data_IF_215300912087
#
_entry.id   IF_215300912087
#
_cell.length_a   1.000
_cell.length_b   1.000
_cell.length_c   1.000
_cell.angle_alpha   90.00
_cell.angle_beta   90.00
_cell.angle_gamma   90.00
#
_symmetry.space_group_name_H-M   'P 1'
#
loop_
_entity.id
_entity.type
_entity.pdbx_description
1 polymer ?
#
# COMPACT_ATOMS: atom_id res chain seq x y z
N UNK A 1 -11.30 -3.43 -9.41
CA UNK A 1 -12.19 -3.35 -8.14
C UNK A 1 -11.24 -3.51 -6.91
N UNK A 2 -10.44 -4.83 -7.11
CA UNK A 2 -9.58 -5.68 -5.87
C UNK A 2 -8.77 -3.95 -5.59
N UNK A 3 -7.92 -3.38 -6.37
CA UNK A 3 -7.34 -1.85 -6.40
C UNK A 3 -7.81 -0.92 -5.64
N UNK A 4 -9.38 -0.86 -5.94
CA UNK A 4 -9.93 0.11 -5.75
C UNK A 4 -10.62 0.04 -4.04
N UNK A 5 -10.39 -0.93 -3.72
CA UNK A 5 -11.17 -1.68 -2.43
C UNK A 5 -9.87 -1.22 -1.36
N UNK A 6 -8.67 -1.59 -1.96
CA UNK A 6 -7.27 -1.73 -0.77
C UNK A 6 -6.07 -0.46 -1.03
N UNK A 7 -6.41 0.62 -1.91
CA UNK A 7 -5.73 1.10 -2.37
C UNK A 7 -6.08 2.76 -1.49
N UNK A 8 -7.30 3.05 -0.45
CA UNK A 8 -7.29 3.98 0.67
C UNK A 8 -6.16 3.53 2.08
N UNK A 9 -5.63 2.24 2.00
CA UNK A 9 -4.73 1.50 2.92
C UNK A 9 -3.22 2.24 2.69
N UNK A 10 -3.52 2.22 1.35
CA UNK A 10 -1.68 2.76 1.06
C UNK A 10 -1.61 4.33 0.99
N UNK A 11 -3.22 4.87 0.62
CA UNK A 11 -2.73 6.02 0.41
C UNK A 11 -2.99 6.75 1.81
N UNK A 12 -4.18 6.43 2.72
CA UNK A 12 -4.67 7.19 3.59
C UNK A 12 -3.41 6.78 5.19
N UNK A 13 -3.55 5.14 4.86
CA UNK A 13 -3.00 4.41 6.15
C UNK A 13 -1.32 4.17 6.31
N UNK A 14 -0.78 4.06 5.07
CA UNK A 14 0.69 4.13 5.09
C UNK A 14 1.72 5.69 4.31
N UNK A 15 0.80 6.31 3.83
CA UNK A 15 1.08 7.28 3.36
C UNK A 15 0.62 8.81 3.92
N UNK A 16 -0.24 9.08 3.94
CA UNK A 16 -0.97 10.44 4.19
C UNK A 16 -1.23 10.84 5.58
N UNK A 17 -1.85 9.65 5.75
CA UNK A 17 -2.91 9.93 7.60
C UNK A 17 -2.26 9.10 8.91
N UNK A 18 -2.47 7.91 8.63
CA UNK A 18 -2.26 7.31 9.47
C UNK A 18 -0.79 7.20 10.35
N UNK A 19 0.46 6.69 9.08
CA UNK A 19 1.35 6.92 9.60
C UNK A 19 2.01 7.90 9.93
N UNK A 20 1.95 8.93 9.36
CA UNK A 20 2.21 10.46 10.06
C UNK A 20 1.65 10.83 11.68
N UNK A 21 0.62 10.75 11.81
CA UNK A 21 -0.26 10.08 13.04
C UNK A 21 0.23 9.31 13.89
N UNK A 22 0.95 8.05 13.44
CA UNK A 22 1.61 7.25 14.46
C UNK A 22 2.95 7.52 15.03
N UNK A 23 3.72 8.34 14.08
CA UNK A 23 4.61 9.23 14.66
C UNK A 23 4.91 10.14 15.33
N UNK A 24 3.83 10.48 14.97
CA UNK A 24 3.21 12.23 15.97
C UNK A 24 3.06 11.72 17.52
N UNK A 25 2.19 10.48 17.66
CA UNK A 25 2.19 10.17 18.95
C UNK A 25 3.27 9.68 19.38
N UNK A 26 3.75 8.73 18.75
CA UNK A 26 5.21 7.98 19.23
C UNK A 26 6.31 9.17 19.72
N UNK A 27 6.38 10.31 18.78
CA UNK A 27 7.43 11.05 19.14
C UNK A 27 6.89 11.82 20.45
N UNK A 28 6.11 12.74 20.70
CA UNK A 28 5.16 12.90 21.87
C UNK A 28 5.32 11.99 23.20
N UNK A 29 4.73 10.91 22.78
CA UNK A 29 5.18 9.55 23.73
C UNK A 29 7.04 9.52 24.18
N UNK A 30 7.92 9.45 23.27
CA UNK A 30 8.98 9.12 23.74
C UNK A 30 9.92 10.74 24.31
N UNK A 31 9.43 11.90 23.72
CA UNK A 31 9.87 13.23 24.74
C UNK A 31 8.58 13.15 25.95
N UNK A 32 7.78 12.72 26.42
CA UNK A 32 7.35 12.60 27.65
C UNK A 32 8.01 11.57 28.73
N UNK A 33 8.76 10.74 28.07
CA UNK A 33 9.60 9.67 28.85
C UNK A 33 10.94 10.34 29.19
N UNK A 34 11.27 11.43 28.33
CA UNK A 34 12.77 11.97 28.85
C UNK A 34 13.52 12.33 27.70
N UNK A 35 13.46 11.75 26.75
CA UNK A 35 14.11 11.76 25.43
C UNK A 35 13.77 13.72 24.89
N UNK A 36 15.37 14.05 24.13
CA UNK A 36 14.92 15.00 24.06
C UNK A 36 14.54 14.99 22.69
N UNK A 37 14.08 16.23 21.82
CA UNK A 37 13.47 16.18 20.67
C UNK A 37 13.48 15.46 19.63
N UNK A 38 15.29 15.57 19.13
CA UNK A 38 15.75 14.70 17.70
C UNK A 38 15.87 12.99 18.14
N UNK A 39 15.94 12.80 19.79
CA UNK A 39 16.24 11.64 19.91
C UNK A 39 14.94 10.87 19.88
N UNK A 40 13.59 11.22 19.95
CA UNK A 40 12.41 11.20 19.78
C UNK A 40 11.89 10.77 18.94
N UNK A 41 12.10 11.94 17.73
CA UNK A 41 11.74 11.73 16.34
C UNK A 41 12.26 10.43 15.65
N UNK A 42 13.91 10.25 15.71
CA UNK A 42 14.82 9.06 15.48
C UNK A 42 13.76 8.10 16.19
N UNK A 43 13.55 7.84 17.32
CA UNK A 43 13.22 6.63 18.19
C UNK A 43 11.77 5.85 17.78
N UNK A 44 10.53 7.57 17.18
CA UNK A 44 9.21 7.46 16.73
C UNK A 44 9.75 6.52 14.90
N UNK A 45 10.85 7.01 14.05
CA UNK A 45 10.98 7.05 13.03
C UNK A 45 11.33 5.38 13.00
N UNK A 46 12.36 4.92 13.83
CA UNK A 46 13.15 4.14 13.37
C UNK A 46 11.65 2.70 14.38
N UNK A 47 10.77 3.34 15.41
CA UNK A 47 9.95 2.35 15.77
C UNK A 47 9.20 1.63 14.53
N UNK A 48 8.57 2.86 13.70
CA UNK A 48 7.84 2.55 12.31
C UNK A 48 8.15 1.78 11.30
N UNK A 49 9.66 1.32 10.86
CA UNK A 49 10.57 1.76 10.16
C UNK A 49 10.72 -0.34 10.70
N UNK A 50 10.98 -0.47 11.70
CA UNK A 50 11.01 -1.78 12.45
C UNK A 50 9.54 -2.80 12.31
N UNK A 51 8.17 -2.02 12.72
CA UNK A 51 7.47 -2.37 12.30
C UNK A 51 6.91 -2.78 10.49
N UNK A 52 7.69 -1.69 9.90
CA UNK A 52 7.51 -1.67 8.15
C UNK A 52 8.22 -3.12 7.77
N UNK A 53 9.63 -3.05 8.17
CA UNK A 53 10.97 -4.17 7.96
C UNK A 53 10.42 -5.83 8.36
N UNK A 54 9.58 -5.84 9.76
CA UNK A 54 9.26 -7.13 10.20
C UNK A 54 7.94 -7.98 9.28
N UNK A 55 7.00 -6.75 9.24
CA UNK A 55 6.11 -7.11 8.02
C UNK A 55 6.50 -7.35 6.44
N UNK A 56 7.39 -6.76 6.32
CA UNK A 56 7.68 -6.75 4.38
C UNK A 56 8.88 -8.38 4.73
N UNK A 57 9.19 -8.80 5.32
CA UNK A 57 10.26 -9.81 5.79
C UNK A 57 8.82 -11.02 6.12
N UNK A 58 7.57 -10.33 6.82
CA UNK A 58 6.59 -11.37 7.00
C UNK A 58 5.84 -11.96 5.65
N UNK A 59 5.72 -11.25 4.60
CA UNK A 59 4.92 -10.85 3.31
C UNK A 59 5.64 -11.72 2.43
N UNK A 60 7.20 -11.58 2.60
CA UNK A 60 7.96 -12.39 1.33
C UNK A 60 8.29 -13.68 1.59
N UNK A 61 8.18 -13.85 3.42
CA UNK A 61 8.22 -15.22 3.32
C UNK A 61 6.67 -16.28 3.27
N UNK A 62 5.88 -15.84 3.40
CA UNK A 62 4.30 -16.00 3.65
C UNK A 62 3.73 -15.79 2.54
N UNK A 63 4.17 -15.35 1.31
CA UNK A 63 3.91 -14.80 -0.02
C UNK A 63 3.59 -16.15 -0.96
N UNK A 64 5.39 -16.32 -1.24
CA UNK A 64 6.09 -17.21 -1.15
C UNK A 64 4.80 -18.84 -0.84
N UNK A 65 5.04 -19.49 0.46
CA UNK A 65 4.32 -20.19 1.04
C UNK A 65 2.95 -20.41 0.74
N UNK A 66 2.35 -19.73 0.81
CA UNK A 66 1.00 -19.06 0.55
C UNK A 66 0.03 -19.43 -0.54
N UNK A 67 1.15 -19.03 -1.96
CA UNK A 67 0.99 -18.84 -2.93
C UNK A 67 1.15 -20.46 -3.77
N UNK A 68 2.14 -20.82 -3.48
CA UNK A 68 2.42 -22.46 -3.46
C UNK A 68 1.46 -23.33 -2.97
N UNK A 69 1.12 -22.76 -1.83
CA UNK A 69 -0.25 -23.79 -1.39
C UNK A 69 -1.82 -23.65 -2.17
N UNK A 70 -2.23 -22.23 -1.89
CA UNK A 70 -3.33 -22.04 -2.60
C UNK A 70 -2.71 -22.28 -4.12
N UNK A 71 -2.17 -22.48 -4.56
CA UNK A 71 -2.31 -23.00 -6.53
C UNK A 71 -2.00 -24.38 -6.15
N UNK A 72 -1.99 -24.98 -5.19
CA UNK A 72 -2.03 -26.95 -4.88
C UNK A 72 -3.16 -26.97 -5.11
N UNK A 73 -3.49 -26.06 -3.93
CA UNK A 73 -5.12 -26.48 -3.52
C UNK A 73 -5.90 -26.23 -4.76
N UNK A 74 -5.63 -25.70 -5.59
CA UNK A 74 -6.56 -24.93 -7.27
C UNK A 74 -7.74 -24.12 -6.94
N UNK A 75 -7.54 -23.54 -5.79
CA UNK A 75 -8.42 -22.74 -4.85
C UNK A 75 -7.68 -21.36 -4.60
N UNK A 76 -7.62 -20.15 -5.16
CA UNK A 76 -7.51 -18.48 -4.38
C UNK A 76 -8.70 -17.89 -3.42
N UNK A 77 -9.40 -18.37 -3.75
CA UNK A 77 -10.41 -17.35 -3.51
C UNK A 77 -10.72 -17.67 -1.68
N UNK A 78 -11.10 -19.14 -0.66
CA UNK A 78 -10.61 -19.12 0.59
C UNK A 78 -9.49 -18.19 0.62
N UNK A 79 -8.58 -18.23 0.63
CA UNK A 79 -7.27 -17.48 0.89
C UNK A 79 -7.27 -16.14 0.83
N UNK A 80 -8.17 -15.32 -0.32
CA UNK A 80 -8.65 -14.18 -0.19
C UNK A 80 -9.93 -13.62 0.46
N UNK A 81 -10.93 -14.42 1.10
CA UNK A 81 -11.79 -14.35 1.86
C UNK A 81 -11.14 -14.07 3.37
N UNK A 82 -10.08 -15.19 3.55
CA UNK A 82 -9.51 -15.53 5.08
C UNK A 82 -8.47 -13.68 5.13
N UNK A 83 -7.69 -13.86 4.24
CA UNK A 83 -7.06 -12.30 4.63
C UNK A 83 -8.11 -11.20 4.30
N UNK A 84 -9.03 -10.98 3.35
CA UNK A 84 -9.61 -9.83 3.66
C UNK A 84 -10.61 -9.65 5.16
N UNK A 85 -11.37 -10.48 5.70
CA UNK A 85 -11.72 -10.75 6.95
C UNK A 85 -10.51 -10.00 8.03
N UNK A 86 -9.17 -10.36 8.12
CA UNK A 86 -8.20 -9.99 8.76
C UNK A 86 -8.25 -8.63 8.39
N UNK A 87 -7.63 -8.37 7.49
CA UNK A 87 -7.22 -6.67 6.68
C UNK A 87 -8.98 -6.03 7.24
N UNK A 88 -9.50 -5.82 7.42
CA UNK A 88 -10.87 -5.69 7.67
C UNK A 88 -11.08 -5.10 9.24
N UNK A 89 -10.34 -6.60 10.20
CA UNK A 89 -10.50 -6.02 11.63
C UNK A 89 -9.73 -5.42 12.26
N UNK A 90 -8.37 -5.54 11.33
CA UNK A 90 -6.75 -4.90 12.01
C UNK A 90 -7.00 -3.54 11.72
N UNK A 91 -7.79 -3.49 10.28
CA UNK A 91 -8.02 -1.62 10.38
C UNK A 91 -9.05 -1.02 10.66
N UNK A 92 -9.92 -1.64 11.02
CA UNK A 92 -11.49 -1.44 12.01
C UNK A 92 -10.48 -0.82 13.27
N UNK A 93 -9.72 -1.81 14.08
CA UNK A 93 -9.28 -1.78 15.38
C UNK A 93 -8.00 -0.52 15.82
N UNK A 94 -7.91 -0.38 14.33
CA UNK A 94 -6.37 1.43 14.43
C UNK A 94 -7.23 2.08 14.90
N UNK A 95 -8.66 2.49 14.81
CA UNK A 95 -9.64 3.54 16.25
C UNK A 95 -9.25 3.62 17.35
N UNK A 96 -8.80 2.36 17.55
CA UNK A 96 -8.41 2.57 19.39
C UNK A 96 -7.01 3.23 19.63
N UNK A 97 -6.30 3.42 18.52
CA UNK A 97 -4.87 4.47 18.79
C UNK A 97 -5.64 5.49 19.16
N UNK A 98 -5.19 6.13 20.75
CA UNK A 98 -5.24 7.22 21.62
C UNK A 98 -4.10 8.10 21.13
N UNK A 99 -4.39 9.34 21.24
CA UNK A 99 -2.96 10.09 21.26
C UNK A 99 -1.74 10.01 22.31
N UNK A 100 -2.60 9.54 23.26
CA UNK A 100 -1.73 9.40 24.59
C UNK A 100 -0.32 8.08 24.49
N UNK A 101 -0.58 7.51 23.31
CA UNK A 101 0.99 6.65 23.20
C UNK A 101 0.43 5.30 23.66
N UNK A 102 -0.83 5.30 24.89
CA UNK A 102 -0.46 3.92 24.93
C UNK A 102 -1.06 2.41 24.41
N UNK A 103 -1.50 2.72 23.33
CA UNK A 103 -1.65 2.18 22.37
C UNK A 103 -0.60 2.02 21.29
N UNK A 104 0.30 2.37 21.20
CA UNK A 104 1.20 2.76 20.06
C UNK A 104 1.47 1.32 19.41
N UNK A 105 2.20 0.52 20.45
CA UNK A 105 2.87 -0.91 19.49
C UNK A 105 1.28 -1.99 19.26
N UNK A 106 0.51 -1.99 20.14
CA UNK A 106 -1.02 -2.45 19.49
C UNK A 106 -1.20 -2.10 18.22
N UNK A 107 -0.81 -1.03 18.16
CA UNK A 107 -1.84 -0.25 16.70
C UNK A 107 -0.50 -0.69 15.45
N UNK A 108 0.91 -0.33 16.11
CA UNK A 108 1.95 -1.25 15.10
C UNK A 108 1.77 -2.82 14.21
N UNK A 109 1.00 -3.35 15.94
CA UNK A 109 1.04 -4.57 15.51
C UNK A 109 -0.04 -4.99 14.40
N UNK A 110 -0.77 -4.24 14.85
CA UNK A 110 -2.46 -4.19 14.01
C UNK A 110 -2.28 -3.41 12.75
N UNK A 111 -1.46 -2.30 12.16
CA UNK A 111 -0.70 -2.00 11.11
C UNK A 111 -0.09 -3.18 10.25
N UNK A 112 0.57 -3.56 10.87
CA UNK A 112 1.16 -4.74 10.35
C UNK A 112 0.93 -5.90 9.60
N UNK A 113 0.01 -6.20 10.60
CA UNK A 113 -0.67 -7.46 10.34
C UNK A 113 -1.67 -7.03 8.90
N UNK A 114 -2.31 -6.06 9.25
CA UNK A 114 -2.80 -5.30 8.30
C UNK A 114 -2.43 -5.23 6.77
N UNK A 115 -1.35 -4.92 6.93
CA UNK A 115 -0.30 -4.87 5.71
C UNK A 115 -0.04 -6.46 5.14
N UNK A 116 0.34 -6.97 6.07
CA UNK A 116 0.80 -8.50 5.49
C UNK A 116 -0.66 -9.21 5.12
N UNK A 117 -1.95 -9.12 5.46
CA UNK A 117 -3.06 -9.35 4.80
C UNK A 117 -3.20 -8.79 3.36
N UNK A 118 -2.88 -7.14 3.67
CA UNK A 118 -3.41 -6.99 2.44
C UNK A 118 -2.63 -6.73 0.82
N UNK A 119 -0.96 -7.06 1.55
CA UNK A 119 -0.03 -7.75 0.35
C UNK A 119 -0.55 -9.64 0.34
N UNK A 120 -1.19 -9.84 0.54
CA UNK A 120 -1.10 -11.26 0.61
C UNK A 120 -2.39 -11.37 -0.24
N UNK A 121 -3.61 -10.84 0.16
CA UNK A 121 -4.35 -10.49 -0.80
C UNK A 121 -4.21 -10.21 -2.16
N UNK A 122 -2.88 -9.27 -2.62
CA UNK A 122 -2.61 -8.94 -3.37
C UNK A 122 -2.40 -10.18 -4.55
N UNK A 123 -1.49 -10.70 -3.55
CA UNK A 123 -0.61 -11.74 -3.97
C UNK A 123 -1.62 -13.23 -5.04
N UNK A 124 -3.16 -13.14 -4.00
CA UNK A 124 -4.07 -14.01 -4.60
C UNK A 124 -4.60 -13.62 -5.79
N UNK A 125 -5.11 -12.00 -5.53
CA UNK A 125 -5.77 -11.42 -6.93
C UNK A 125 -4.75 -11.38 -8.15
N UNK A 126 -3.44 -10.97 -8.04
CA UNK A 126 -2.80 -11.02 -9.03
C UNK A 126 -2.69 -12.61 -9.71
N UNK A 127 -2.93 -13.67 -9.01
CA UNK A 127 -2.42 -15.40 -9.36
C UNK A 127 -4.21 -15.71 -10.26
N UNK A 128 -5.26 -15.14 -9.74
CA UNK A 128 -6.26 -15.28 -10.22
C UNK A 128 -6.46 -14.03 -11.55
N UNK A 129 -5.63 -13.07 -11.37
CA UNK A 129 -5.88 -11.80 -12.94
C UNK A 129 -5.54 -12.46 -14.14
N UNK A 130 -4.44 -13.02 -14.51
CA UNK A 130 -4.54 -14.68 -15.83
C UNK A 130 -5.77 -14.96 -16.11
N UNK A 131 -6.32 -15.57 -15.21
CA UNK A 131 -7.75 -16.01 -15.66
C UNK A 131 -9.19 -14.88 -16.15
N UNK A 132 -9.34 -14.05 -15.73
CA UNK A 132 -10.09 -12.85 -16.25
C UNK A 132 -10.20 -11.99 -17.68
N UNK A 133 -9.06 -12.60 -17.98
CA UNK A 133 -8.46 -12.53 -19.79
C UNK A 133 -8.23 -12.93 -20.78
N UNK A 134 -7.74 -12.64 -21.77
CA UNK A 134 -7.01 -13.25 -22.76
C UNK A 134 -5.76 -13.12 -22.42
N UNK A 135 -4.14 -13.67 -23.00
CA UNK A 135 -3.29 -13.69 -22.16
C UNK A 135 -2.65 -12.05 -23.48
N UNK A 136 -3.17 -11.79 -23.97
CA UNK A 136 -2.62 -10.55 -24.33
C UNK A 136 -3.54 -8.96 -23.93
N UNK A 137 -4.60 -8.95 -22.83
CA UNK A 137 -4.97 -8.21 -21.86
C UNK A 137 -4.92 -8.24 -20.43
N UNK A 138 -3.85 -9.29 -20.64
CA UNK A 138 -3.62 -9.04 -18.56
C UNK A 138 -2.88 -8.15 -18.57
N UNK A 139 -2.05 -7.46 -19.13
CA UNK A 139 -1.36 -6.56 -18.92
C UNK A 139 -2.40 -5.16 -18.64
N UNK A 140 -3.04 -4.82 -19.63
CA UNK A 140 -4.07 -3.78 -20.12
C UNK A 140 -4.90 -4.05 -18.73
N UNK A 141 -5.79 -5.09 -18.30
CA UNK A 141 -6.73 -5.67 -17.31
C UNK A 141 -5.47 -5.26 -15.47
N UNK A 142 -4.41 -4.99 -15.48
CA UNK A 142 -3.88 -4.47 -14.74
C UNK A 142 -3.56 -2.90 -14.26
N UNK A 143 -2.93 -2.50 -15.63
CA UNK A 143 -2.75 -1.74 -16.06
C UNK A 143 -3.85 -0.49 -15.30
N UNK A 144 -5.15 -0.72 -15.83
CA UNK A 144 -6.45 -0.21 -15.62
C UNK A 144 -7.03 -0.07 -13.96
N UNK A 145 -6.49 -1.67 -13.83
CA UNK A 145 -6.91 -1.85 -11.97
C UNK A 145 -6.28 -1.08 -11.13
N UNK A 146 -4.75 -0.55 -11.54
CA UNK A 146 -3.98 0.59 -10.28
C UNK A 146 -4.67 1.54 -11.15
N UNK A 147 -4.46 1.97 -12.69
CA UNK A 147 -4.91 3.33 -12.97
C UNK A 147 -6.56 3.76 -11.68
N UNK A 148 -7.45 2.64 -12.00
CA UNK A 148 -8.83 3.00 -11.10
C UNK A 148 -8.28 2.92 -9.38
N UNK A 149 -7.51 2.20 -9.45
CA UNK A 149 -7.36 2.03 -7.59
C UNK A 149 -6.56 3.46 -6.99
N UNK A 150 -6.12 3.95 -8.04
CA UNK A 150 -5.10 5.43 -7.89
C UNK A 150 -6.57 6.18 -7.57
N UNK A 151 -7.27 6.53 -8.23
CA UNK A 151 -8.66 7.15 -8.20
C UNK A 151 -9.24 6.94 -7.03
N UNK A 152 -9.46 5.94 -6.64
CA UNK A 152 -10.28 5.50 -5.14
C UNK A 152 -9.06 5.85 -4.26
N UNK A 153 -7.69 5.94 -4.21
CA UNK A 153 -7.29 6.77 -3.01
C UNK A 153 -7.33 8.06 -2.92
N UNK A 154 -7.45 8.47 -4.14
CA UNK A 154 -7.31 10.53 -4.61
C UNK A 154 -8.61 10.70 -3.63
N UNK A 155 -10.22 10.24 -4.06
CA UNK A 155 -11.28 9.65 -4.02
C UNK A 155 -11.46 9.55 -1.85
N UNK A 156 -11.02 8.93 -1.47
CA UNK A 156 -10.51 8.79 0.22
C UNK A 156 -9.87 9.87 0.52
N UNK A 157 -8.95 9.95 -0.11
CA UNK A 157 -8.42 11.30 0.57
C UNK A 157 -9.06 12.09 0.46
N UNK A 158 -9.62 12.88 -0.12
CA UNK A 158 -10.65 14.22 -0.21
C UNK A 158 -11.77 13.80 0.73
N UNK A 159 -12.51 12.65 0.88
CA UNK A 159 -13.34 12.63 1.94
C UNK A 159 -12.49 12.51 2.96
N UNK A 160 -11.32 11.75 3.46
CA UNK A 160 -11.11 12.08 4.61
C UNK A 160 -10.70 13.80 5.37
N UNK A 161 -10.49 14.30 4.02
CA UNK A 161 -9.41 15.51 4.58
C UNK A 161 -11.08 16.25 4.59
N UNK A 162 -11.89 16.48 3.97
CA UNK A 162 -13.03 17.21 3.49
C UNK A 162 -14.10 16.79 5.37
N UNK A 163 -13.95 15.65 5.69
CA UNK A 163 -15.18 14.97 6.56
C UNK A 163 -14.66 14.98 7.97
N UNK A 164 -13.30 14.12 8.10
CA UNK A 164 -12.54 13.34 8.90
C UNK A 164 -11.47 14.39 9.63
N UNK A 165 -10.16 14.67 8.92
CA UNK A 165 -9.14 14.82 9.34
C UNK A 165 -9.10 16.41 9.74
N UNK A 166 -8.35 16.57 11.15
CA UNK A 166 -8.85 17.84 12.06
C UNK A 166 -7.50 18.06 12.22
N UNK A 167 -7.23 19.71 11.92
CA UNK A 167 -6.24 20.48 12.71
C UNK A 167 -6.74 21.78 13.49
N UNK A 168 -6.25 21.75 14.91
CA UNK A 168 -6.59 22.55 15.67
C UNK A 168 -8.87 22.74 15.69
N UNK A 169 -9.02 20.99 15.76
CA UNK A 169 -10.93 21.15 16.21
C UNK A 169 -11.49 21.60 14.54
N UNK A 170 -10.67 21.72 13.52
CA UNK A 170 -11.75 22.11 12.46
C UNK A 170 -10.43 21.10 11.39
N UNK A 171 -11.94 20.73 10.13
CA UNK A 171 -11.64 20.19 9.24
C UNK A 171 -10.59 20.85 7.96
N UNK A 172 -9.36 20.07 7.59
CA UNK A 172 -8.24 20.51 6.83
C UNK A 172 -8.96 21.19 5.87
N UNK A 173 -10.04 21.10 4.98
CA UNK A 173 -9.75 21.41 3.68
C UNK A 173 -11.10 22.41 3.40
N UNK A 174 -12.14 22.64 4.55
CA UNK A 174 -13.40 23.19 4.96
C UNK A 174 -13.87 24.16 5.81
N UNK A 175 -12.76 23.70 6.99
CA UNK A 175 -13.17 24.33 8.60
C UNK A 175 -14.24 23.76 8.95
N UNK A 176 -14.81 22.63 8.62
CA UNK A 176 -15.87 22.11 9.48
C UNK A 176 -15.31 21.49 11.05
N UNK A 177 -16.29 21.33 11.77
CA UNK A 177 -16.03 20.34 12.50
C UNK A 177 -15.75 18.71 12.24
N UNK A 178 -14.98 18.19 12.69
CA UNK A 178 -14.92 16.69 12.28
C UNK A 178 -15.94 16.02 12.75
N UNK A 179 -16.09 15.11 11.55
CA UNK A 179 -17.91 13.74 11.79
C UNK A 179 -18.72 14.87 11.62
N UNK A 180 -18.68 16.18 11.32
CA UNK A 180 -19.86 16.80 11.17
C UNK A 180 -20.30 16.99 12.84
N UNK A 181 -19.64 17.16 13.76
CA UNK A 181 -19.99 17.66 15.08
C UNK A 181 -19.66 16.57 16.15
N UNK A 182 -19.63 14.96 15.29
CA UNK A 182 -19.59 13.90 16.03
C UNK A 182 -18.88 13.45 16.60
N UNK A 183 -17.33 13.91 16.07
CA UNK A 183 -16.06 13.34 16.77
C UNK A 183 -15.44 14.21 17.25
N UNK A 184 -14.76 13.76 18.57
CA UNK A 184 -13.85 14.90 19.90
C UNK A 184 -12.42 15.29 19.03
N UNK A 185 -12.84 16.01 18.79
CA UNK A 185 -11.06 16.95 18.44
C UNK A 185 -10.10 16.51 19.67
N UNK A 186 -9.90 16.77 20.97
CA UNK A 186 -9.08 16.09 21.85
C UNK A 186 -8.72 14.96 21.76
N UNK A 187 -9.44 13.67 21.69
CA UNK A 187 -9.09 12.97 20.92
C UNK A 187 -8.50 12.01 19.91
N UNK A 188 -8.46 13.69 19.03
CA UNK A 188 -8.03 13.39 17.64
C UNK A 188 -9.06 12.05 16.60
N UNK A 189 -10.21 11.98 17.12
CA UNK A 189 -11.20 11.11 16.35
C UNK A 189 -11.64 11.25 15.16
N UNK A 190 -11.29 13.03 14.41
CA UNK A 190 -11.35 12.85 13.33
C UNK A 190 -10.23 12.24 12.87
N UNK A 191 -8.53 12.26 12.67
CA UNK A 191 -7.78 11.68 12.31
C UNK A 191 -7.73 10.01 12.79
N UNK A 192 -8.30 9.74 14.09
CA UNK A 192 -8.64 8.13 14.17
C UNK A 192 -9.42 7.28 13.28
N UNK A 193 -10.17 8.00 12.57
CA UNK A 193 -11.64 7.33 11.60
C UNK A 193 -11.03 7.16 10.54
N UNK A 194 -9.44 7.52 10.28
CA UNK A 194 -9.15 6.41 8.92
C UNK A 194 -8.99 5.37 8.98
N UNK A 195 -8.88 4.63 10.20
CA UNK A 195 -9.49 2.86 10.46
C UNK A 195 -10.53 2.12 9.96
N UNK A 196 -11.37 2.70 10.54
CA UNK A 196 -12.92 3.04 10.26
C UNK A 196 -13.31 3.09 8.56
N UNK A 197 -12.75 4.18 8.12
CA UNK A 197 -12.67 4.75 6.74
C UNK A 197 -12.53 3.53 5.69
N UNK A 198 -11.01 3.07 6.05
CA UNK A 198 -10.44 2.23 5.28
C UNK A 198 -11.47 0.79 5.32
N UNK A 199 -11.45 0.34 6.22
CA UNK A 199 -12.42 -0.74 6.67
C UNK A 199 -13.53 -1.06 6.04
N UNK A 200 -14.71 -0.17 6.08
CA UNK A 200 -15.99 0.28 5.40
C UNK A 200 -15.75 0.85 4.16
N UNK A 201 -14.87 1.20 3.72
CA UNK A 201 -14.29 1.61 1.52
C UNK A 201 -14.28 -0.09 1.22
N UNK A 202 -13.24 -0.90 1.69
CA UNK A 202 -12.84 -2.00 1.45
C UNK A 202 -14.14 -3.31 1.41
N UNK A 203 -14.73 -3.19 2.73
CA UNK A 203 -16.25 -3.89 2.36
C UNK A 203 -16.86 -3.82 1.47
N UNK A 204 -16.89 -2.13 1.53
CA UNK A 204 -18.35 -1.88 0.30
C UNK A 204 -17.45 -2.40 -1.19
N UNK A 205 -16.18 -1.81 -1.32
CA UNK A 205 -15.90 -2.32 -2.60
C UNK A 205 -15.43 -3.42 -3.24
N UNK A 206 -15.10 -4.27 -1.87
CA UNK A 206 -14.47 -5.32 -2.50
C UNK A 206 -15.89 -7.20 -2.89
N UNK A 207 -16.92 -6.35 -1.98
CA UNK A 207 -18.32 -7.06 -2.21
C UNK A 207 -18.87 -7.17 -3.48
N UNK A 208 -18.51 -6.44 -4.65
CA UNK A 208 -19.02 -6.87 -5.96
C UNK A 208 -17.55 -7.88 -6.93
N UNK A 209 -16.71 -7.74 -5.89
CA UNK A 209 -15.19 -8.48 -6.38
C UNK A 209 -15.85 -9.87 -6.31
N UNK A 210 -16.04 -10.37 -5.14
CA UNK A 210 -16.32 -11.72 -4.86
C UNK A 210 -18.02 -12.21 -5.68
N UNK A 211 -18.38 -10.96 -5.67
CA UNK A 211 -19.86 -11.80 -6.75
C UNK A 211 -19.69 -11.95 -8.00
N UNK A 212 -18.72 -11.19 -8.57
CA UNK A 212 -18.42 -11.19 -10.23
C UNK A 212 -17.40 -12.36 -10.29
N UNK A 213 -16.79 -12.25 -9.75
CA UNK A 213 -15.20 -13.15 -9.78
C UNK A 213 -15.34 -14.09 -9.40
N UNK A 214 -15.63 -15.56 -10.32
CA UNK A 214 -15.74 -16.95 -10.23
C UNK A 214 -14.23 -17.28 -10.52
N UNK A 215 -13.88 -18.44 -9.71
CA UNK A 215 -12.59 -19.10 -9.76
C UNK A 215 -13.14 -20.36 -10.08
N UNK A 216 -12.74 -21.19 -11.11
CA UNK A 216 -12.72 -22.15 -11.58
C UNK A 216 -12.21 -23.35 -11.15
N UNK A 217 -12.64 -24.09 -10.35
CA UNK A 217 -11.53 -25.11 -9.91
C UNK A 217 -10.89 -26.31 -10.25
N UNK A 218 -9.77 -25.98 -10.40
CA UNK A 218 -9.00 -26.94 -10.84
C UNK A 218 -8.96 -28.66 -10.65
N UNK A 219 -9.32 -29.26 -11.68
CA UNK A 219 -9.49 -30.80 -11.66
C UNK A 219 -8.16 -31.45 -10.83
N UNK A 220 -8.24 -32.37 -10.14
CA UNK A 220 -7.20 -33.14 -9.58
C UNK A 220 -5.99 -32.09 -8.43
N UNK A 221 -6.82 -31.14 -7.83
CA UNK A 221 -5.67 -30.59 -7.06
C UNK A 221 -5.90 -30.78 -5.55
N UNK A 222 -5.53 -32.36 -5.04
CA UNK A 222 -4.94 -32.61 -3.72
C UNK A 222 -4.32 -31.57 -2.94
N UNK A 223 -4.81 -30.21 -2.38
CA UNK A 223 -3.82 -29.64 -1.94
C UNK A 223 -2.65 -30.31 -0.61
N UNK A 224 -1.33 -30.80 -0.83
CA UNK A 224 -0.37 -31.23 -0.33
C UNK A 224 0.78 -30.42 0.05
N UNK A 225 0.48 -29.85 0.92
CA UNK A 225 2.02 -28.69 1.42
C UNK A 225 3.16 -29.31 1.32
N UNK A 226 3.49 -30.88 1.23
CA UNK A 226 5.27 -31.25 0.81
C UNK A 226 5.16 -30.96 -0.38
N UNK A 227 4.24 -31.16 -1.42
CA UNK A 227 3.95 -31.20 -2.83
C UNK A 227 4.20 -30.09 -3.47
N UNK A 228 3.71 -29.26 -2.76
CA UNK A 228 3.84 -27.43 -2.55
C UNK A 228 5.48 -27.22 -2.95
N UNK A 229 5.74 -27.55 -1.99
CA UNK A 229 7.25 -27.18 -1.23
C UNK A 229 8.12 -27.94 -2.16
N UNK A 230 7.91 -29.03 -2.51
CA UNK A 230 8.91 -29.48 -3.70
C UNK A 230 8.52 -28.95 -4.66
N UNK A 231 7.68 -28.95 -5.42
CA UNK A 231 7.35 -27.66 -6.71
C UNK A 231 8.06 -26.61 -6.87
N UNK A 232 7.42 -26.06 -5.32
CA UNK A 232 8.59 -24.21 -5.10
C UNK A 232 9.62 -24.01 -5.59
N UNK A 233 10.32 -25.55 -4.51
CA UNK A 233 12.06 -25.55 -4.90
C UNK A 233 12.57 -25.78 -6.56
N UNK A 234 11.65 -26.65 -7.07
CA UNK A 234 11.77 -26.77 -8.47
C UNK A 234 11.92 -25.73 -9.68
N UNK A 235 10.59 -25.11 -9.02
CA UNK A 235 10.70 -23.85 -9.41
C UNK A 235 11.68 -22.76 -9.91
N UNK A 236 12.18 -22.79 -8.23
CA UNK A 236 13.22 -21.76 -8.25
C UNK A 236 14.36 -22.23 -8.09
N UNK A 237 14.79 -23.69 -8.32
CA UNK A 237 16.01 -24.17 -9.09
C UNK A 237 15.94 -24.05 -10.39
N UNK A 238 14.85 -24.14 -10.90
CA UNK A 238 14.41 -23.90 -12.46
C UNK A 238 15.29 -23.01 -12.91
N UNK A 239 14.70 -21.27 -12.14
CA UNK A 239 15.19 -20.11 -12.22
C UNK A 239 16.42 -19.62 -12.41
N UNK A 240 16.91 -20.35 -11.63
CA UNK A 240 18.55 -20.40 -11.72
C UNK A 240 19.08 -20.39 -13.00
N UNK A 241 18.16 -21.75 -13.63
CA UNK A 241 18.72 -22.34 -15.17
C UNK A 241 17.96 -21.43 -16.41
N UNK A 242 17.38 -20.25 -16.09
CA UNK A 242 16.97 -19.53 -16.67
C UNK A 242 17.55 -18.17 -16.70
N UNK A 243 18.67 -18.06 -17.27
CA UNK A 243 19.08 -16.38 -17.00
C UNK A 243 18.73 -15.19 -16.96
N UNK A 244 17.94 -14.89 -18.40
CA UNK A 244 16.94 -13.99 -18.59
C UNK A 244 15.90 -13.52 -17.59
N UNK A 245 15.17 -14.64 -17.06
CA UNK A 245 14.25 -14.54 -16.55
C UNK A 245 14.73 -14.18 -14.88
N UNK A 246 15.64 -14.85 -14.73
CA UNK A 246 16.36 -14.55 -13.10
C UNK A 246 17.12 -13.15 -13.22
N UNK A 247 17.61 -12.56 -14.09
CA UNK A 247 17.81 -11.24 -14.60
C UNK A 247 16.58 -9.94 -14.44
N UNK A 248 15.97 -10.50 -14.97
CA UNK A 248 14.54 -10.02 -14.92
C UNK A 248 13.78 -9.87 -13.95
N UNK A 249 13.75 -11.01 -12.61
CA UNK A 249 13.14 -10.63 -11.60
C UNK A 249 13.96 -9.79 -10.57
N UNK A 250 15.74 -10.07 -10.98
CA UNK A 250 16.26 -9.43 -10.30
C UNK A 250 16.30 -7.77 -10.69
N UNK A 251 15.90 -7.49 -12.06
CA UNK A 251 15.85 -6.28 -11.97
C UNK A 251 14.49 -5.24 -11.91
N UNK A 252 13.07 -6.30 -11.72
CA UNK A 252 11.86 -6.27 -11.13
C UNK A 252 12.19 -5.63 -9.20
N UNK A 253 12.85 -6.71 -8.51
CA UNK A 253 13.60 -6.49 -7.27
C UNK A 253 13.92 -4.96 -7.27
N UNK A 254 15.11 -4.47 -7.60
CA UNK A 254 15.90 -3.32 -7.41
C UNK A 254 14.51 -1.92 -8.22
N UNK A 255 13.91 -1.93 -9.22
CA UNK A 255 12.92 -1.44 -9.51
C UNK A 255 11.99 -0.97 -8.43
N UNK A 256 11.39 -2.29 -7.95
CA UNK A 256 10.54 -1.82 -6.86
C UNK A 256 10.90 -1.19 -5.71
N UNK A 257 11.73 -1.43 -5.22
CA UNK A 257 12.81 -0.80 -3.94
C UNK A 257 13.03 0.50 -4.74
N UNK A 258 13.54 0.87 -5.13
CA UNK A 258 14.38 2.47 -6.21
C UNK A 258 12.67 2.90 -5.67
N UNK A 259 11.42 2.65 -6.35
CA UNK A 259 10.28 3.47 -6.57
C UNK A 259 9.35 3.39 -4.81
N UNK A 260 9.49 2.08 -4.04
CA UNK A 260 9.17 2.21 -2.49
C UNK A 260 10.37 3.77 -1.67
N UNK A 261 11.74 3.38 -2.41
CA UNK A 261 12.27 4.69 -1.18
C UNK A 261 12.00 6.31 -1.89
N UNK A 262 11.39 6.43 -3.01
CA UNK A 262 10.97 7.79 -3.70
C UNK A 262 9.52 8.17 -2.89
N UNK A 263 9.10 6.91 -2.35
CA UNK A 263 7.89 7.25 -1.79
C UNK A 263 7.51 7.13 -0.45
N UNK A 264 8.66 6.48 -0.18
CA UNK A 264 8.71 6.77 1.21
C UNK A 264 9.64 7.76 1.84
N UNK A 265 10.37 8.17 1.37
CA UNK A 265 11.58 9.00 1.48
C UNK A 265 11.11 10.65 0.53
N UNK A 266 10.58 10.33 -0.12
CA UNK A 266 10.07 11.60 -0.99
C UNK A 266 9.73 13.15 -0.17
N UNK A 267 8.51 12.69 0.34
CA UNK A 267 7.86 13.52 1.35
C UNK A 267 8.51 13.95 2.41
N UNK A 268 9.50 12.84 3.14
CA UNK A 268 10.65 13.52 4.01
C UNK A 268 11.88 14.79 3.47
N UNK A 269 12.25 14.44 2.65
CA UNK A 269 12.88 15.24 1.80
C UNK A 269 12.46 16.57 1.27
N UNK A 270 11.06 16.34 0.80
CA UNK A 270 10.14 17.68 0.67
C UNK A 270 10.13 18.36 1.66
N UNK A 271 9.88 18.04 3.11
CA UNK A 271 9.68 18.97 4.48
C UNK A 271 11.35 19.48 4.66
N UNK A 272 12.00 18.14 4.60
CA UNK A 272 13.54 19.18 5.77
C UNK A 272 14.50 19.47 4.62
N UNK A 273 14.37 19.38 3.40
CA UNK A 273 15.26 19.25 2.17
C UNK A 273 14.53 20.81 1.72
N UNK A 274 13.61 21.02 1.01
CA UNK A 274 12.51 21.91 0.71
C UNK A 274 11.86 22.85 1.51
N UNK A 275 12.15 22.62 2.54
CA UNK A 275 11.41 23.30 3.66
C UNK A 275 9.94 23.47 3.22
N UNK A 276 8.78 22.38 2.12
CA UNK A 276 7.63 22.15 2.41
C UNK A 276 6.72 21.92 3.48
N UNK A 277 5.82 23.04 3.80
CA UNK A 277 4.59 22.61 4.43
C UNK A 277 3.73 21.14 4.29
N UNK A 278 2.79 21.26 5.15
CA UNK A 278 2.27 20.17 5.12
C UNK A 278 1.04 20.05 3.81
N UNK A 279 0.32 21.72 3.92
CA UNK A 279 -0.68 21.72 2.92
C UNK A 279 -0.04 21.26 1.00
N UNK A 280 1.52 21.84 0.64
CA UNK A 280 2.01 21.35 -0.32
C UNK A 280 2.43 20.09 -0.64
N UNK A 281 3.01 19.85 0.88
CA UNK A 281 3.09 17.94 0.58
C UNK A 281 1.19 17.16 0.29
N UNK A 282 0.36 17.61 0.82
CA UNK A 282 -1.13 16.86 0.49
C UNK A 282 -1.05 17.63 -1.20
N UNK A 283 -0.91 18.57 -1.59
CA UNK A 283 -1.23 18.93 -2.84
C UNK A 283 -0.24 18.70 -3.90
N UNK A 284 1.10 17.65 -3.89
CA UNK A 284 1.72 17.00 -4.50
C UNK A 284 1.57 15.73 -4.60
N UNK A 285 0.69 15.09 -3.04
CA UNK A 285 0.41 13.71 -3.13
C UNK A 285 -0.97 13.60 -4.40
N UNK A 286 -1.41 14.57 -3.88
CA UNK A 286 -3.09 14.70 -4.70
C UNK A 286 -2.62 14.27 -6.72
N UNK A 287 -1.65 15.89 -6.80
CA UNK A 287 -0.74 15.79 -8.38
C UNK A 287 -0.42 14.30 -8.73
N UNK A 288 0.62 13.95 -7.71
CA UNK A 288 1.18 12.48 -8.09
C UNK A 288 0.31 11.14 -8.37
N UNK A 289 -0.39 11.12 -7.31
CA UNK A 289 -1.23 10.19 -7.37
C UNK A 289 -2.30 10.53 -8.75
N UNK A 290 -2.75 11.98 -8.86
CA UNK A 290 -3.20 11.98 -10.49
C UNK A 290 -2.61 11.55 -11.63
N UNK A 291 -1.06 11.87 -11.64
CA UNK A 291 -0.29 11.47 -12.85
C UNK A 291 -0.48 10.04 -12.79
N UNK A 292 -0.02 9.26 -11.51
CA UNK A 292 0.21 7.81 -11.99
C UNK A 292 -1.31 6.88 -12.68
N UNK A 293 -2.36 7.32 -11.70
CA UNK A 293 -3.72 7.63 -13.05
C UNK A 293 -3.78 7.23 -14.07
N UNK A 294 -3.12 8.62 -14.45
CA UNK A 294 -3.53 8.95 -16.15
C UNK A 294 -2.35 8.05 -16.67
N UNK A 295 -1.23 8.03 -16.28
CA UNK A 295 0.22 7.34 -16.65
C UNK A 295 -0.25 6.12 -16.74
N UNK A 296 -0.66 5.38 -15.77
CA UNK A 296 -1.14 4.05 -16.08
C UNK A 296 -2.15 3.29 -16.86
N UNK A 297 -3.01 4.57 -17.07
CA UNK A 297 -3.99 4.28 -18.00
C UNK A 297 -3.64 4.39 -19.58
N UNK A 298 -2.60 5.66 -19.67
CA UNK A 298 -2.47 5.34 -21.10
C UNK A 298 -0.84 4.25 -21.42
N UNK A 299 -0.27 3.86 -20.09
CA UNK A 299 0.86 2.88 -20.23
C UNK A 299 0.07 1.35 -20.71
N UNK A 300 -1.07 0.99 -20.15
CA UNK A 300 -1.71 0.02 -20.37
C UNK A 300 -2.52 -0.45 -22.01
N UNK A 301 -2.53 0.70 -22.72
CA UNK A 301 -2.82 1.12 -24.09
C UNK A 301 -1.20 0.89 -25.21
N UNK A 302 -0.32 1.24 -24.47
CA UNK A 302 0.77 1.29 -25.54
C UNK A 302 1.64 0.12 -24.98
N UNK A 303 1.63 -0.87 -23.62
CA UNK A 303 1.52 -2.20 -23.88
C UNK A 303 0.85 -3.37 -24.76
N UNK A 304 -0.52 -2.65 -24.73
CA UNK A 304 -1.11 -3.92 -25.70
C UNK A 304 -0.51 -3.97 -27.50
N UNK A 305 0.10 -2.35 -27.63
CA UNK A 305 0.46 -2.30 -29.02
C UNK A 305 1.80 -2.26 -29.39
N UNK A 306 2.80 -1.88 -28.45
CA UNK A 306 4.32 -2.21 -28.72
C UNK A 306 4.46 -3.62 -27.88
N UNK A 307 4.24 -4.04 -27.14
CA UNK A 307 4.26 -4.85 -26.26
C UNK A 307 5.44 -4.41 -25.31
N UNK A 308 5.63 -5.46 -23.39
CA UNK A 308 6.20 -4.98 -22.47
C UNK A 308 6.95 -4.17 -22.21
N UNK A 309 8.32 -4.70 -22.99
CA UNK A 309 9.41 -4.05 -23.08
C UNK A 309 9.81 -2.95 -23.09
N UNK A 310 9.14 -2.09 -24.22
CA UNK A 310 9.52 -0.54 -24.45
C UNK A 310 8.62 -0.08 -23.65
N UNK A 311 7.70 -0.16 -23.07
CA UNK A 311 7.05 0.55 -21.84
C UNK A 311 8.12 0.77 -20.78
N UNK A 312 8.77 -0.69 -20.41
CA UNK A 312 9.10 -0.86 -19.35
C UNK A 312 10.80 0.24 -19.02
N UNK A 313 11.20 0.03 -20.62
CA UNK A 313 12.32 0.96 -20.86
C UNK A 313 11.86 2.31 -20.79
N UNK A 314 10.63 2.72 -21.45
CA UNK A 314 11.14 4.48 -21.16
C UNK A 314 10.08 4.74 -19.94
N UNK A 315 9.41 3.99 -18.75
CA UNK A 315 9.40 3.96 -17.58
C UNK A 315 10.93 4.38 -16.65
N UNK A 316 11.32 3.29 -17.20
CA UNK A 316 13.19 3.26 -16.27
C UNK A 316 13.66 4.24 -16.86
N UNK A 317 13.73 5.33 -18.42
CA UNK A 317 14.27 6.18 -18.39
C UNK A 317 13.78 7.55 -17.64
N UNK A 318 12.66 7.58 -17.47
CA UNK A 318 11.72 8.70 -16.75
C UNK A 318 12.36 8.62 -15.54
N UNK A 319 11.99 7.36 -14.92
CA UNK A 319 12.72 7.52 -13.26
C UNK A 319 13.70 8.01 -13.14
N UNK A 320 14.92 7.20 -13.60
CA UNK A 320 16.28 8.26 -13.33
C UNK A 320 16.07 9.37 -13.94
N UNK A 321 15.69 9.62 -14.91
CA UNK A 321 15.64 11.41 -15.11
C UNK A 321 14.99 11.81 -13.80
N UNK A 322 14.02 11.95 -13.35
CA UNK A 322 13.56 12.06 -12.53
C UNK A 322 14.59 11.93 -10.65
N UNK A 323 15.23 10.97 -10.53
CA UNK A 323 16.05 10.86 -9.53
C UNK A 323 16.98 11.42 -9.51
N UNK A 324 17.63 11.58 -10.94
CA UNK A 324 18.76 13.11 -10.99
C UNK A 324 18.30 14.43 -10.74
N UNK A 325 17.16 14.50 -11.56
CA UNK A 325 16.82 15.97 -10.98
C UNK A 325 16.39 16.34 -9.27
N UNK A 326 16.10 15.12 -8.71
CA UNK A 326 16.13 14.96 -6.93
C UNK A 326 17.04 15.79 -6.21
N UNK A 327 18.28 15.05 -6.97
CA UNK A 327 19.58 15.08 -6.23
C UNK A 327 20.30 16.68 -6.58
N UNK A 328 20.00 16.94 -7.89
CA UNK A 328 19.61 18.65 -7.75
C UNK A 328 18.91 19.62 -7.47
N UNK A 329 17.59 19.07 -6.61
CA UNK A 329 17.26 20.30 -6.00
C UNK A 329 17.90 20.58 -4.75
N UNK A 330 17.68 21.83 -4.54
CA UNK A 330 18.12 22.78 -3.30
C UNK A 330 16.84 23.57 -2.91
N UNK A 331 17.22 24.14 -1.80
CA UNK A 331 16.10 25.51 -0.95
C UNK A 331 15.67 26.21 -2.00
N UNK A 332 17.32 26.61 -2.50
CA UNK A 332 17.20 27.96 -3.82
C UNK A 332 16.40 27.65 -5.14
N UNK A 333 16.42 26.46 -5.68
CA UNK A 333 15.57 26.25 -6.94
C UNK A 333 14.09 26.30 -7.12
#
# INVERSE_FOLDING_TARGET
MFDWATQPFYTLGLTFIFAPYFVSVAVEYFFNIGQNQASAEASAQSMWAWGQTIAGLIVAFLGLLAGAYADSMGRRMPWLWATSIVFIICTWMLWYMVPDGSNMWSSLILFSIAFVAAELALVFTNAILPTLGGRNMVGQISANGVAVGNLGGILSLFIMLFFFFDEGGKTFLIGLEPGLGLLDPEFREGTRAVGPLISIWFIVFIIPYFILVREKKMPNSKGNFRQSMRQLKQTLQGLIKRPSLFAFMGAQMFYRDALNALYAFGGIYAVLVLDWEQTQLGVFGILGSMSAALCCGVSGKYDRKLGPLPVIYFHLAVLIIVSISIIGMSRSS
#
